data_IF_288398404383
#
_entry.id   IF_288398404383
#
_cell.length_a   1.000
_cell.length_b   1.000
_cell.length_c   1.000
_cell.angle_alpha   90.00
_cell.angle_beta   90.00
_cell.angle_gamma   90.00
#
_symmetry.space_group_name_H-M   'P 1'
#
loop_
_entity.id
_entity.type
_entity.pdbx_description
1 polymer ?
#
# COMPACT_ATOMS: atom_id res chain seq x y z
N UNK A 1 51.97 -4.17 20.72
CA UNK A 1 51.54 -4.57 19.04
C UNK A 1 50.88 -5.12 19.70
N UNK A 2 49.40 -4.25 19.47
CA UNK A 2 48.42 -4.79 19.33
C UNK A 2 47.62 -4.46 18.24
N UNK A 3 47.46 -5.30 16.83
CA UNK A 3 47.34 -4.89 15.43
C UNK A 3 46.11 -4.87 15.70
N UNK A 4 45.61 -3.42 15.12
CA UNK A 4 44.61 -3.03 14.22
C UNK A 4 44.25 -4.05 12.85
N UNK A 5 43.43 -4.83 13.64
CA UNK A 5 42.85 -5.62 12.62
C UNK A 5 41.43 -6.12 12.39
N UNK A 6 40.69 -5.10 13.28
CA UNK A 6 39.12 -5.16 13.62
C UNK A 6 38.38 -4.76 12.61
N UNK A 7 38.27 -3.65 11.71
CA UNK A 7 37.39 -2.94 11.44
C UNK A 7 36.98 -3.82 9.45
N UNK A 8 38.06 -4.15 9.01
CA UNK A 8 38.07 -4.55 7.96
C UNK A 8 37.47 -6.59 7.64
N UNK A 9 37.67 -7.13 8.90
CA UNK A 9 37.39 -8.50 9.19
C UNK A 9 35.96 -8.28 9.63
N UNK A 10 35.30 -7.62 10.22
CA UNK A 10 33.70 -7.28 10.23
C UNK A 10 33.20 -6.90 9.22
N UNK A 11 33.29 -6.07 8.44
CA UNK A 11 32.67 -5.39 7.24
C UNK A 11 32.69 -6.76 5.90
N UNK A 12 33.77 -7.67 5.95
CA UNK A 12 33.79 -8.60 5.15
C UNK A 12 32.83 -9.49 5.90
N UNK A 13 32.67 -9.76 6.94
CA UNK A 13 31.64 -10.56 7.63
C UNK A 13 29.78 -10.36 7.30
N UNK A 14 29.95 -8.71 7.48
CA UNK A 14 28.63 -8.38 7.63
C UNK A 14 27.89 -8.43 5.96
N UNK A 15 29.54 -8.74 5.05
CA UNK A 15 29.39 -8.20 3.92
C UNK A 15 28.76 -9.90 3.10
N UNK A 16 29.29 -10.71 3.55
CA UNK A 16 29.07 -11.99 3.46
C UNK A 16 28.16 -12.68 3.97
N UNK A 17 27.43 -12.25 5.11
CA UNK A 17 25.66 -12.37 5.43
C UNK A 17 24.76 -11.85 4.76
N UNK A 18 24.99 -10.76 4.23
CA UNK A 18 24.34 -9.41 3.42
C UNK A 18 24.13 -10.67 1.47
N UNK A 19 25.72 -11.01 1.44
CA UNK A 19 25.65 -11.89 0.04
C UNK A 19 24.92 -12.82 0.15
N UNK A 20 24.77 -13.96 1.05
CA UNK A 20 24.35 -15.17 1.57
C UNK A 20 23.24 -14.56 1.48
N UNK A 21 22.31 -13.97 2.08
CA UNK A 21 20.98 -13.80 2.33
C UNK A 21 20.41 -13.31 0.81
N UNK A 22 21.24 -12.52 0.39
CA UNK A 22 20.64 -12.14 -1.73
C UNK A 22 20.90 -13.54 -2.07
N UNK A 23 21.82 -14.71 -2.03
CA UNK A 23 21.69 -16.39 -2.48
C UNK A 23 20.83 -16.88 -2.33
N UNK A 24 20.50 -16.41 -0.66
CA UNK A 24 19.37 -17.57 -0.01
C UNK A 24 17.92 -16.74 -0.65
N UNK A 25 17.78 -15.82 -0.60
CA UNK A 25 16.23 -15.04 -1.34
C UNK A 25 15.85 -15.13 -2.49
N UNK A 26 17.37 -15.59 -3.30
CA UNK A 26 17.28 -16.00 -4.76
C UNK A 26 16.76 -17.07 -5.46
N UNK A 27 17.27 -18.29 -4.60
CA UNK A 27 17.57 -19.96 -4.15
C UNK A 27 16.13 -20.01 -3.97
N UNK A 28 15.40 -19.46 -3.17
CA UNK A 28 14.13 -20.00 -1.96
C UNK A 28 12.85 -19.17 -3.78
N UNK A 29 13.07 -17.87 -4.55
CA UNK A 29 11.83 -17.41 -5.02
C UNK A 29 11.67 -18.72 -6.51
N UNK A 30 10.47 -18.48 -6.72
CA UNK A 30 9.92 -19.57 -7.91
C UNK A 30 10.70 -19.15 -8.74
N UNK A 31 10.90 -17.53 -9.39
CA UNK A 31 11.93 -17.46 -10.43
C UNK A 31 12.62 -16.80 -10.53
N UNK A 32 13.83 -17.38 -9.97
CA UNK A 32 14.95 -16.90 -9.36
C UNK A 32 15.73 -15.73 -10.57
N UNK A 33 15.60 -16.03 -11.79
CA UNK A 33 16.62 -15.27 -12.70
C UNK A 33 15.72 -14.15 -12.64
N UNK A 34 14.51 -14.19 -12.96
CA UNK A 34 13.31 -12.93 -12.96
C UNK A 34 13.43 -11.92 -11.76
N UNK A 35 13.67 -12.89 -10.58
CA UNK A 35 13.59 -12.09 -9.37
C UNK A 35 14.65 -11.21 -9.22
N UNK A 36 16.12 -11.68 -9.55
CA UNK A 36 17.33 -11.53 -9.94
C UNK A 36 17.78 -10.07 -10.59
N UNK A 37 16.96 -10.32 -12.09
CA UNK A 37 16.63 -8.81 -13.16
C UNK A 37 16.20 -8.35 -12.80
N UNK A 38 14.94 -8.18 -11.90
CA UNK A 38 14.18 -7.14 -11.92
C UNK A 38 14.47 -6.34 -10.44
N UNK A 39 15.63 -6.81 -9.80
CA UNK A 39 16.35 -5.97 -8.56
C UNK A 39 17.18 -5.73 -9.53
N UNK A 40 18.18 -6.20 -10.34
CA UNK A 40 19.54 -5.17 -11.42
C UNK A 40 18.65 -3.74 -12.22
N UNK A 41 17.22 -4.21 -12.82
CA UNK A 41 16.65 -3.13 -12.95
C UNK A 41 15.98 -1.83 -12.37
N UNK A 42 15.69 -2.54 -11.29
CA UNK A 42 15.34 -1.76 -10.11
C UNK A 42 16.34 -0.87 -10.04
N UNK A 43 17.62 -1.26 -9.35
CA UNK A 43 18.93 -0.70 -8.67
C UNK A 43 19.35 0.33 -9.85
N UNK A 44 19.52 0.40 -10.83
CA UNK A 44 19.72 0.86 -12.03
C UNK A 44 19.04 2.11 -12.81
N UNK A 45 17.42 1.90 -12.89
CA UNK A 45 16.75 2.51 -12.86
C UNK A 45 15.66 1.89 -14.33
N UNK A 46 16.19 0.48 -14.92
CA UNK A 46 15.99 0.13 -16.07
C UNK A 46 14.58 -0.31 -16.04
N UNK A 47 14.03 0.68 -17.51
CA UNK A 47 12.48 0.67 -17.79
C UNK A 47 11.89 0.47 -19.34
N UNK A 48 12.45 -0.85 -19.28
CA UNK A 48 12.27 -1.54 -21.01
C UNK A 48 10.87 -1.37 -21.38
N UNK A 49 11.11 -0.63 -22.39
CA UNK A 49 9.51 -0.19 -23.20
C UNK A 49 8.10 -0.81 -23.23
N UNK A 50 8.85 -2.46 -23.49
CA UNK A 50 8.45 -3.58 -24.50
C UNK A 50 7.66 -4.71 -22.93
N UNK A 51 8.40 -4.50 -22.08
CA UNK A 51 8.00 -5.09 -20.62
C UNK A 51 6.60 -4.51 -19.81
N UNK A 52 5.87 -5.20 -19.98
CA UNK A 52 4.15 -5.39 -19.45
C UNK A 52 4.19 -6.56 -18.66
N UNK A 53 3.73 -5.79 -17.95
CA UNK A 53 3.23 -6.87 -16.42
C UNK A 53 1.40 -7.21 -16.85
N UNK A 54 0.99 -8.40 -16.89
CA UNK A 54 -0.75 -8.44 -17.12
C UNK A 54 -1.39 -8.73 -15.83
N UNK A 55 -2.45 -8.36 -15.56
CA UNK A 55 -3.36 -8.39 -14.63
C UNK A 55 -4.66 -8.80 -15.32
N UNK A 56 -5.30 -9.34 -14.77
CA UNK A 56 -6.58 -9.46 -14.47
C UNK A 56 -7.85 -8.33 -15.62
N UNK A 57 -7.99 -7.75 -16.65
CA UNK A 57 -8.65 -6.86 -17.63
C UNK A 57 -7.71 -5.58 -17.12
N UNK A 58 -6.36 -5.28 -16.95
CA UNK A 58 -5.07 -4.31 -17.13
C UNK A 58 -3.82 -4.72 -17.29
N UNK A 59 -3.10 -3.69 -18.18
CA UNK A 59 -1.39 -3.87 -17.87
C UNK A 59 -1.54 -2.76 -17.33
N UNK A 60 -0.26 -2.93 -17.05
CA UNK A 60 1.20 -2.31 -16.04
C UNK A 60 1.97 -2.31 -17.02
N UNK A 61 2.77 -1.15 -17.56
CA UNK A 61 4.57 -1.40 -18.01
C UNK A 61 5.10 -1.24 -16.49
N UNK A 62 6.47 -2.03 -16.88
CA UNK A 62 7.63 -2.72 -16.21
C UNK A 62 8.16 -0.63 -16.01
N UNK A 63 7.86 -0.03 -14.34
CA UNK A 63 8.67 0.96 -14.28
C UNK A 63 9.69 0.21 -12.91
N UNK A 64 10.91 0.55 -12.64
CA UNK A 64 11.52 0.17 -11.93
C UNK A 64 11.28 0.57 -10.15
N UNK A 65 10.16 0.06 -9.59
CA UNK A 65 9.46 -0.23 -8.56
C UNK A 65 9.34 -1.07 -7.83
N UNK A 66 9.13 -1.46 -6.78
CA UNK A 66 9.18 -2.59 -6.26
C UNK A 66 7.74 -3.50 -6.00
N UNK A 67 6.60 -2.48 -5.89
CA UNK A 67 5.48 -3.33 -7.36
C UNK A 67 5.62 -3.26 -8.36
N UNK A 68 5.75 -3.28 -9.12
CA UNK A 68 6.08 -3.37 -10.48
C UNK A 68 7.19 -4.70 -10.80
N UNK A 69 8.10 -4.64 -10.16
CA UNK A 69 9.01 -5.74 -9.75
C UNK A 69 8.61 -6.87 -9.47
N UNK A 70 7.86 -7.06 -7.94
CA UNK A 70 7.27 -7.97 -7.13
C UNK A 70 6.30 -8.94 -8.45
N UNK A 71 5.47 -8.12 -9.25
CA UNK A 71 4.09 -8.76 -9.83
C UNK A 71 4.95 -9.31 -11.46
N UNK A 72 6.07 -8.58 -11.75
CA UNK A 72 6.77 -9.01 -13.08
C UNK A 72 7.48 -10.57 -12.41
N UNK A 73 8.58 -10.40 -11.47
CA UNK A 73 9.36 -11.85 -11.36
C UNK A 73 8.46 -12.68 -10.31
N UNK A 74 6.69 -12.24 -10.51
CA UNK A 74 6.02 -13.98 -9.65
C UNK A 74 4.58 -13.12 -9.61
N UNK A 75 4.18 -13.19 -11.39
CA UNK A 75 3.22 -13.31 -11.92
C UNK A 75 1.99 -13.83 -11.78
N UNK A 76 2.29 -15.13 -10.86
CA UNK A 76 1.29 -15.92 -10.33
C UNK A 76 1.16 -15.91 -9.05
N UNK A 77 1.75 -14.87 -8.18
CA UNK A 77 1.56 -14.68 -6.78
C UNK A 77 -0.04 -14.31 -6.39
N UNK A 78 -0.67 -15.08 -5.54
CA UNK A 78 -1.93 -14.07 -5.04
C UNK A 78 -1.52 -13.22 -4.76
N UNK A 79 -2.18 -11.79 -4.76
CA UNK A 79 -2.21 -10.54 -4.27
C UNK A 79 -3.54 -10.57 -3.33
N UNK A 80 -3.46 -10.19 -2.72
CA UNK A 80 -4.25 -10.01 -1.46
C UNK A 80 -5.10 -8.73 -1.28
N UNK A 81 -4.32 -7.69 -1.74
CA UNK A 81 -4.89 -6.45 -1.91
C UNK A 81 -5.94 -6.26 -2.93
N UNK A 82 -5.35 -6.80 -4.47
CA UNK A 82 -5.90 -6.67 -5.46
C UNK A 82 -7.17 -7.63 -5.17
N UNK A 83 -7.19 -8.72 -4.79
CA UNK A 83 -8.56 -9.90 -4.55
C UNK A 83 -9.34 -9.17 -3.48
N UNK A 84 -8.81 -8.74 -2.60
CA UNK A 84 -9.68 -7.93 -1.55
C UNK A 84 -11.13 -7.31 -2.54
N UNK A 85 -9.82 -5.96 -3.11
CA UNK A 85 -10.91 -5.08 -4.04
C UNK A 85 -11.50 -5.58 -5.08
N UNK A 86 -11.02 -6.69 -5.66
CA UNK A 86 -12.43 -7.45 -7.10
C UNK A 86 -13.68 -8.09 -6.35
N UNK A 87 -13.44 -8.36 -4.81
CA UNK A 87 -14.31 -9.74 -4.07
C UNK A 87 -15.28 -7.87 -3.50
N UNK A 88 -14.51 -7.15 -2.71
CA UNK A 88 -15.61 -5.77 -2.42
C UNK A 88 -16.40 -4.82 -3.57
N UNK A 89 -15.53 -4.25 -4.49
CA UNK A 89 -16.19 -3.40 -5.30
C UNK A 89 -17.56 -3.67 -6.59
N UNK A 90 -17.98 -2.86 -6.68
CA UNK A 90 -19.27 -3.31 -7.62
C UNK A 90 -19.03 -2.25 -8.78
N UNK A 91 -19.89 -2.35 -9.94
CA UNK A 91 -20.14 -1.37 -10.92
C UNK A 91 -20.57 -0.64 -10.49
N UNK A 92 -20.40 1.25 -10.80
CA UNK A 92 -21.13 2.36 -10.14
C UNK A 92 -20.13 2.85 -8.86
N UNK A 93 -19.29 2.10 -8.19
CA UNK A 93 -18.84 2.32 -7.25
C UNK A 93 -18.22 3.89 -7.13
N UNK A 94 -17.81 4.70 -6.26
CA UNK A 94 -17.47 5.37 -5.90
C UNK A 94 -15.71 5.20 -5.01
N UNK A 95 -14.72 5.17 -5.64
CA UNK A 95 -13.39 4.91 -5.03
C UNK A 95 -12.41 5.95 -5.12
N UNK A 96 -11.74 6.19 -3.79
CA UNK A 96 -10.62 7.10 -3.69
C UNK A 96 -9.35 6.54 -3.19
N UNK A 97 -8.31 7.26 -3.90
CA UNK A 97 -7.12 6.00 -3.42
C UNK A 97 -6.14 6.91 -3.48
N UNK A 98 -5.64 6.63 -2.19
CA UNK A 98 -4.72 7.52 -1.02
C UNK A 98 -3.21 6.47 -1.45
N UNK A 99 -2.33 7.71 -1.95
CA UNK A 99 -1.10 6.69 -2.36
C UNK A 99 -1.23 5.56 -3.36
N UNK A 100 -1.82 5.95 -4.70
CA UNK A 100 -1.99 5.34 -5.99
C UNK A 100 -0.80 4.39 -6.43
N UNK A 101 0.56 5.20 -6.21
CA UNK A 101 2.15 4.65 -6.77
C UNK A 101 1.63 4.15 -7.83
N UNK A 102 2.23 3.52 -8.53
CA UNK A 102 1.84 3.35 -10.30
C UNK A 102 0.54 2.77 -10.77
N UNK A 103 -0.55 2.70 -10.19
CA UNK A 103 -1.72 2.51 -10.39
C UNK A 103 -2.42 0.59 -10.13
N UNK A 104 -1.38 0.05 -9.48
CA UNK A 104 -1.86 -1.28 -9.91
C UNK A 104 -3.25 -1.50 -9.25
N UNK A 105 -3.15 -0.90 -7.61
CA UNK A 105 -4.81 -0.95 -7.39
C UNK A 105 -6.03 0.01 -7.58
N UNK A 106 -5.16 1.04 -8.20
CA UNK A 106 -6.12 2.45 -9.28
C UNK A 106 -6.77 1.59 -10.28
N UNK A 107 -5.67 0.55 -10.97
CA UNK A 107 -6.14 -0.01 -11.92
C UNK A 107 -7.40 -1.20 -11.85
N UNK A 108 -6.94 -1.55 -10.80
CA UNK A 108 -8.14 -2.93 -10.32
C UNK A 108 -9.05 -2.11 -10.02
N UNK A 109 -9.78 -0.86 -9.17
CA UNK A 109 -10.40 -0.44 -8.77
C UNK A 109 -11.27 0.15 -10.48
N UNK A 110 -10.44 0.61 -11.08
CA UNK A 110 -10.97 1.50 -12.32
C UNK A 110 -11.86 0.27 -13.11
N UNK A 111 -11.33 -1.17 -13.16
CA UNK A 111 -11.68 -2.02 -14.20
C UNK A 111 -13.02 -2.39 -13.19
N UNK A 112 -12.87 -2.93 -11.88
CA UNK A 112 -14.28 -3.15 -11.11
C UNK A 112 -15.58 -2.35 -11.40
N UNK A 113 -14.94 -0.97 -11.27
CA UNK A 113 -16.27 -0.18 -11.20
C UNK A 113 -16.94 0.41 -12.16
N UNK A 114 -16.45 -0.16 -13.26
CA UNK A 114 -16.39 -0.03 -14.69
C UNK A 114 -16.89 1.43 -15.01
N UNK A 115 -17.15 1.95 -16.11
CA UNK A 115 -17.24 3.36 -16.78
C UNK A 115 -18.49 3.73 -15.84
N UNK A 116 -19.63 3.73 -15.58
CA UNK A 116 -20.32 4.20 -14.61
C UNK A 116 -19.46 4.65 -13.05
N UNK A 117 -18.59 4.03 -12.96
CA UNK A 117 -18.00 4.27 -11.56
C UNK A 117 -17.17 5.17 -11.58
N UNK A 118 -16.34 5.92 -10.54
CA UNK A 118 -15.11 6.99 -10.62
C UNK A 118 -14.40 6.05 -9.68
N UNK A 119 -13.01 6.66 -10.05
CA UNK A 119 -11.96 6.31 -8.69
C UNK A 119 -10.94 8.19 -9.04
N UNK A 120 -10.70 8.34 -7.76
CA UNK A 120 -10.12 9.62 -7.71
C UNK A 120 -8.66 9.20 -7.10
N UNK A 121 -7.74 9.12 -8.07
CA UNK A 121 -6.41 8.47 -7.62
C UNK A 121 -5.48 9.86 -7.02
N UNK A 122 -4.83 9.50 -5.89
CA UNK A 122 -3.77 10.06 -5.37
C UNK A 122 -2.61 10.09 -5.22
N UNK A 123 -1.25 10.53 -5.83
CA UNK A 123 -0.39 10.13 -5.73
C UNK A 123 0.75 11.63 -5.68
N UNK A 124 1.42 11.40 -4.48
CA UNK A 124 2.58 12.99 -3.90
C UNK A 124 3.29 12.94 -4.82
N UNK A 125 4.47 11.63 -5.42
CA UNK A 125 5.79 11.86 -5.87
C UNK A 125 5.43 11.96 -7.18
N UNK A 126 6.08 13.21 -7.28
CA UNK A 126 5.79 13.83 -9.23
C UNK A 126 6.34 12.61 -10.11
N UNK A 127 7.06 11.89 -10.14
CA UNK A 127 7.77 10.80 -10.48
C UNK A 127 7.29 9.62 -10.49
N UNK A 128 6.59 9.18 -9.62
CA UNK A 128 5.67 7.80 -9.64
C UNK A 128 4.30 8.52 -10.01
N UNK A 129 3.57 9.95 -9.99
CA UNK A 129 2.33 9.73 -10.40
C UNK A 129 2.39 10.26 -11.97
N UNK A 130 4.02 9.80 -12.41
CA UNK A 130 4.14 9.73 -14.16
C UNK A 130 3.83 8.77 -14.64
N UNK A 131 4.32 7.75 -13.95
CA UNK A 131 3.71 6.28 -13.88
C UNK A 131 2.76 5.99 -13.70
N UNK A 132 1.43 6.38 -12.95
CA UNK A 132 0.21 6.20 -12.91
C UNK A 132 -0.12 6.46 -13.96
N UNK A 133 -0.05 7.89 -14.38
CA UNK A 133 -0.71 8.58 -15.87
C UNK A 133 -0.08 7.97 -17.14
N UNK A 134 0.69 7.07 -16.64
CA UNK A 134 1.70 6.27 -18.21
C UNK A 134 0.49 4.86 -18.14
N UNK A 135 0.49 4.47 -16.79
CA UNK A 135 -0.29 3.07 -16.85
C UNK A 135 -1.84 3.33 -16.97
N UNK A 136 -2.45 4.55 -16.86
CA UNK A 136 -3.93 4.95 -17.00
C UNK A 136 -3.88 5.28 -18.70
N UNK A 137 -2.97 5.69 -19.18
CA UNK A 137 -3.57 6.21 -20.71
C UNK A 137 -2.75 5.08 -21.31
N UNK A 138 -2.18 3.65 -21.12
CA UNK A 138 -1.94 2.55 -21.65
C UNK A 138 -3.11 1.39 -21.53
N UNK A 139 -4.20 2.10 -20.71
CA UNK A 139 -5.48 1.09 -20.57
C UNK A 139 -7.03 2.07 -21.11
N UNK A 140 -6.44 3.31 -21.59
CA UNK A 140 -7.35 4.06 -21.80
C UNK A 140 -8.21 4.14 -21.19
N UNK A 141 -8.01 4.39 -19.41
CA UNK A 141 -9.15 4.65 -19.04
C UNK A 141 -9.68 6.14 -18.35
N UNK A 142 -10.92 6.07 -18.45
CA UNK A 142 -11.27 7.66 -18.44
C UNK A 142 -12.12 7.99 -16.97
N UNK A 143 -12.22 6.40 -16.50
CA UNK A 143 -13.05 7.00 -15.28
C UNK A 143 -12.01 7.30 -14.12
N UNK A 144 -11.25 7.57 -14.70
CA UNK A 144 -9.99 7.99 -13.14
C UNK A 144 -9.91 9.74 -13.27
N UNK A 145 -10.08 10.01 -11.85
CA UNK A 145 -9.51 11.15 -11.54
C UNK A 145 -8.25 11.13 -11.06
N UNK A 146 -7.33 12.20 -11.41
CA UNK A 146 -5.79 12.10 -10.92
C UNK A 146 -5.50 13.58 -10.25
N UNK A 147 -4.80 13.15 -9.15
CA UNK A 147 -4.15 14.38 -8.55
C UNK A 147 -2.62 14.38 -8.08
N UNK A 148 -1.62 15.48 -8.51
CA UNK A 148 -0.18 14.57 -7.84
C UNK A 148 -0.29 15.71 -6.22
N UNK A 149 -0.39 14.81 -5.58
CA UNK A 149 -0.84 15.90 -4.37
C UNK A 149 -0.74 14.90 -3.11
N UNK A 150 -0.05 15.57 -2.09
CA UNK A 150 -0.18 14.83 -0.50
C UNK A 150 -1.29 14.60 -0.08
N UNK A 151 -1.79 14.31 0.85
CA UNK A 151 -2.81 14.18 1.80
C UNK A 151 -2.03 14.41 3.29
N UNK A 152 -2.74 15.58 3.70
CA UNK A 152 -2.56 15.95 5.36
C UNK A 152 -3.88 16.57 5.75
N UNK A 153 -3.19 16.95 7.01
CA UNK A 153 -4.57 17.48 7.82
C UNK A 153 -4.86 19.15 7.37
N UNK A 154 -4.19 19.38 6.64
CA UNK A 154 -4.30 20.83 5.95
C UNK A 154 -3.67 20.88 4.86
N UNK A 155 -4.22 22.50 4.22
CA UNK A 155 -3.54 22.42 2.99
C UNK A 155 -1.68 23.14 2.85
N UNK A 156 -0.83 22.84 1.97
CA UNK A 156 0.23 23.44 2.32
C UNK A 156 1.50 22.95 1.19
N UNK A 157 2.21 22.74 1.76
CA UNK A 157 3.67 22.09 1.33
C UNK A 157 3.99 20.95 2.45
N UNK A 158 4.50 19.71 1.51
CA UNK A 158 4.84 18.44 2.88
C UNK A 158 6.18 18.46 2.23
N UNK A 159 7.63 18.49 2.90
CA UNK A 159 8.52 17.63 2.46
C UNK A 159 8.20 15.69 2.30
N UNK A 160 9.09 15.62 1.42
CA UNK A 160 8.36 14.16 0.94
C UNK A 160 9.82 13.56 0.16
N UNK A 161 10.35 12.39 0.23
CA UNK A 161 11.36 12.04 0.40
C UNK A 161 11.41 11.51 -0.80
N UNK A 162 12.77 11.65 -1.65
CA UNK A 162 13.16 11.07 -3.48
C UNK A 162 13.93 10.09 -3.26
N UNK A 163 13.63 8.99 -2.70
CA UNK A 163 14.07 7.58 -2.53
C UNK A 163 13.64 6.62 -4.41
N UNK A 164 14.98 6.36 -4.65
CA UNK A 164 14.32 5.45 -5.89
C UNK A 164 13.29 4.55 -6.22
N UNK A 165 13.06 4.02 -4.58
CA UNK A 165 12.45 3.00 -4.68
C UNK A 165 10.61 3.56 -4.17
N UNK A 166 10.10 3.21 -4.70
CA UNK A 166 8.63 3.64 -4.51
C UNK A 166 7.64 3.05 -2.89
N UNK A 167 8.43 2.19 -2.89
CA UNK A 167 7.37 1.32 -1.34
C UNK A 167 8.28 2.07 -0.05
N UNK A 168 9.08 3.07 -0.47
CA UNK A 168 9.34 3.95 0.89
C UNK A 168 9.38 5.09 0.59
N UNK A 169 8.62 5.73 -0.18
CA UNK A 169 8.49 7.56 -0.40
C UNK A 169 7.47 7.98 0.24
N UNK A 170 7.94 8.86 1.13
CA UNK A 170 7.30 9.30 2.40
C UNK A 170 7.23 10.69 2.88
N UNK A 171 6.40 10.88 3.72
CA UNK A 171 6.25 11.98 4.10
C UNK A 171 7.44 12.06 4.83
N UNK A 172 8.46 13.13 4.96
CA UNK A 172 9.97 13.43 5.33
C UNK A 172 9.69 14.57 6.39
N UNK A 173 11.14 15.18 6.68
CA UNK A 173 11.47 16.46 7.67
C UNK A 173 11.79 17.56 6.72
N UNK A 174 10.79 18.46 7.54
CA UNK A 174 11.78 19.65 6.15
C UNK A 174 12.68 20.39 5.90
N UNK A 175 13.16 21.01 4.57
CA UNK A 175 14.64 20.41 4.47
C UNK A 175 14.96 19.41 3.28
N UNK A 176 14.76 17.84 3.18
CA UNK A 176 15.23 16.86 2.97
C UNK A 176 13.83 16.41 1.96
N UNK A 177 14.80 16.26 0.84
CA UNK A 177 13.96 15.79 -0.45
C UNK A 177 13.06 16.69 -1.48
N UNK A 178 11.91 16.28 -1.43
CA UNK A 178 11.35 16.64 -2.55
C UNK A 178 10.28 17.72 -1.53
N UNK A 179 9.88 18.89 -2.11
CA UNK A 179 8.41 20.04 -1.54
C UNK A 179 7.68 19.55 -2.98
N UNK A 180 6.67 18.71 -1.79
CA UNK A 180 5.24 18.66 -2.59
C UNK A 180 4.04 18.88 -2.45
N UNK A 181 3.19 19.76 -3.32
CA UNK A 181 1.66 20.08 -2.66
C UNK A 181 0.90 19.17 -2.08
N UNK A 182 -0.17 19.61 -0.58
CA UNK A 182 -0.28 19.11 0.24
C UNK A 182 -2.10 19.56 0.49
N UNK A 183 -2.78 18.68 0.38
CA UNK A 183 -4.21 19.21 0.56
C UNK A 183 -5.20 18.13 1.66
N UNK A 184 -5.79 18.62 2.17
CA UNK A 184 -7.23 17.83 2.56
C UNK A 184 -7.71 16.82 1.86
N UNK A 185 -8.07 15.82 2.50
CA UNK A 185 -8.98 14.98 1.69
C UNK A 185 -10.89 15.50 1.62
N UNK A 186 -10.80 15.97 2.49
CA UNK A 186 -12.10 16.74 2.45
C UNK A 186 -12.26 17.46 1.07
N UNK A 187 -11.29 18.29 0.94
CA UNK A 187 -11.17 19.18 -0.12
C UNK A 187 -11.11 18.66 -1.67
N UNK A 188 -10.42 17.21 -1.90
CA UNK A 188 -10.49 16.12 -3.19
C UNK A 188 -11.55 15.10 -3.31
N UNK A 189 -12.42 15.01 -2.16
CA UNK A 189 -13.25 13.69 -2.20
C UNK A 189 -14.59 14.78 -2.98
N UNK A 190 -15.18 13.93 -3.48
CA UNK A 190 -16.40 14.23 -4.01
C UNK A 190 -17.80 14.48 -2.97
N UNK A 191 -18.06 15.65 -2.73
CA UNK A 191 -18.44 16.10 -1.67
C UNK A 191 -19.98 15.57 -1.36
N UNK A 192 -20.49 15.32 -2.47
CA UNK A 192 -21.81 14.80 -2.31
C UNK A 192 -22.28 13.42 -2.68
N UNK A 193 -21.07 12.53 -3.28
CA UNK A 193 -21.07 11.15 -3.48
C UNK A 193 -20.54 10.49 -2.45
N UNK A 194 -21.49 8.93 -1.83
CA UNK A 194 -20.76 8.13 -0.75
C UNK A 194 -19.64 7.72 -1.74
N UNK A 195 -18.52 7.15 -0.84
CA UNK A 195 -17.18 6.37 -0.83
C UNK A 195 -17.64 5.07 -0.51
N UNK A 196 -17.50 4.11 -1.76
CA UNK A 196 -17.79 2.61 -1.58
C UNK A 196 -16.66 2.44 -0.56
N UNK A 197 -15.59 2.44 -1.52
CA UNK A 197 -13.77 2.44 -0.79
C UNK A 197 -12.98 3.41 -0.75
N UNK A 198 -12.57 3.90 0.66
CA UNK A 198 -11.48 4.91 0.53
C UNK A 198 -10.00 3.81 1.08
N UNK A 199 -8.99 4.02 0.17
CA UNK A 199 -8.06 2.65 0.17
C UNK A 199 -6.81 4.68 0.63
N UNK A 200 -5.96 3.73 1.32
CA UNK A 200 -5.02 4.45 1.86
C UNK A 200 -3.82 3.84 2.26
N UNK A 201 -2.61 4.33 1.60
CA UNK A 201 -1.60 3.42 2.05
C UNK A 201 -0.16 4.56 1.89
N UNK A 202 0.04 5.10 3.02
CA UNK A 202 0.74 6.61 3.31
C UNK A 202 2.52 6.19 3.98
N UNK A 203 2.75 5.40 3.89
CA UNK A 203 3.58 4.97 4.72
C UNK A 203 4.14 5.52 6.41
N UNK A 204 2.92 5.12 6.93
CA UNK A 204 2.99 5.49 8.45
C UNK A 204 1.99 7.19 8.59
N UNK A 205 1.76 7.78 7.38
CA UNK A 205 1.14 8.54 7.24
C UNK A 205 -0.33 9.10 7.72
N UNK A 206 -0.89 7.87 8.02
CA UNK A 206 -2.63 7.58 8.19
C UNK A 206 -3.46 8.72 8.72
N UNK A 207 -2.60 8.78 9.96
CA UNK A 207 -3.14 9.14 10.72
C UNK A 207 -3.84 10.82 10.80
N UNK A 208 -2.46 11.43 9.83
CA UNK A 208 -2.86 12.92 9.34
C UNK A 208 -3.86 12.99 7.99
N UNK A 209 -3.76 11.66 7.02
CA UNK A 209 -4.84 11.93 6.13
C UNK A 209 -6.11 11.77 6.47
N UNK A 210 -6.58 10.97 7.85
CA UNK A 210 -7.69 10.75 8.41
C UNK A 210 -7.83 12.23 9.79
N UNK A 211 -7.25 12.71 10.01
CA UNK A 211 -7.51 14.30 10.44
C UNK A 211 -7.67 15.34 9.39
N UNK A 212 -7.64 14.94 8.16
CA UNK A 212 -8.15 15.97 6.67
C UNK A 212 -9.20 15.41 6.38
N UNK A 213 -9.88 13.98 6.82
CA UNK A 213 -10.59 13.67 5.82
C UNK A 213 -11.75 13.21 6.84
N UNK A 214 -12.26 14.31 7.73
CA UNK A 214 -13.46 13.97 8.33
C UNK A 214 -14.57 13.85 7.93
N UNK A 215 -15.16 14.61 7.08
CA UNK A 215 -16.08 14.87 6.08
C UNK A 215 -16.22 13.73 5.20
N UNK A 216 -15.24 13.10 4.25
CA UNK A 216 -15.12 11.88 3.52
C UNK A 216 -15.16 10.68 4.25
N UNK A 217 -15.05 10.37 5.45
CA UNK A 217 -15.11 9.24 6.52
C UNK A 217 -16.50 9.49 7.05
N UNK A 218 -17.42 10.40 6.83
CA UNK A 218 -18.73 10.16 7.49
C UNK A 218 -19.56 9.72 6.10
N UNK A 219 -18.75 9.40 5.16
CA UNK A 219 -19.36 9.24 3.50
C UNK A 219 -18.90 7.84 3.00
N UNK A 220 -17.68 7.73 3.89
CA UNK A 220 -17.28 6.16 3.64
C UNK A 220 -17.92 5.35 4.04
N UNK A 221 -18.19 4.05 3.32
CA UNK A 221 -18.94 2.67 3.52
C UNK A 221 -17.43 1.71 4.09
N UNK A 222 -16.36 1.39 3.42
CA UNK A 222 -15.16 1.07 3.74
C UNK A 222 -13.74 1.68 3.26
N UNK A 223 -13.33 1.81 4.48
CA UNK A 223 -11.53 1.63 4.55
C UNK A 223 -10.81 0.63 4.50
N UNK A 224 -9.83 0.80 3.58
CA UNK A 224 -8.47 -0.37 3.26
C UNK A 224 -7.56 0.28 3.71
N UNK A 225 -6.69 0.54 4.74
CA UNK A 225 -5.43 1.08 5.02
C UNK A 225 -4.33 0.30 5.55
N UNK A 226 -3.25 0.44 5.46
CA UNK A 226 -1.83 -0.08 5.63
C UNK A 226 -1.67 0.73 7.28
N UNK A 227 -0.72 -0.62 8.20
CA UNK A 227 -0.36 -0.09 9.28
C UNK A 227 0.72 -0.85 9.62
N UNK A 228 2.05 -0.40 9.95
CA UNK A 228 2.61 -1.30 10.85
C UNK A 228 3.33 -0.13 11.82
N UNK A 229 4.32 -0.69 12.72
CA UNK A 229 4.52 -0.27 14.13
C UNK A 229 5.70 0.96 13.63
N UNK A 230 6.71 0.37 13.32
CA UNK A 230 7.98 1.17 12.84
C UNK A 230 7.67 2.20 11.68
N UNK A 231 6.67 2.23 11.19
CA UNK A 231 6.38 3.13 10.11
C UNK A 231 5.47 4.55 11.21
N UNK A 232 3.92 3.96 11.57
CA UNK A 232 3.70 4.81 12.60
C UNK A 232 4.71 5.31 13.76
N UNK A 233 5.66 4.87 14.58
CA UNK A 233 6.61 5.22 15.37
C UNK A 233 7.35 6.31 15.17
N UNK A 234 7.58 6.74 13.37
CA UNK A 234 8.30 7.56 12.66
C UNK A 234 7.51 9.17 12.50
N UNK A 235 6.00 8.97 12.63
CA UNK A 235 5.60 10.54 12.96
C UNK A 235 4.80 10.35 14.86
N UNK A 236 5.88 10.16 15.53
CA UNK A 236 5.36 9.89 17.27
C UNK A 236 4.28 9.28 17.43
N UNK A 237 3.68 8.29 16.80
CA UNK A 237 2.06 7.67 17.32
C UNK A 237 2.42 6.55 17.05
N UNK A 238 1.57 5.63 17.35
CA UNK A 238 0.87 4.34 17.07
C UNK A 238 -0.13 3.65 16.53
N UNK A 239 0.21 2.40 16.52
CA UNK A 239 -1.23 1.84 15.18
C UNK A 239 -2.49 2.18 15.99
N UNK A 240 -2.69 2.33 17.33
CA UNK A 240 -3.42 2.04 17.94
C UNK A 240 -4.31 3.82 17.96
N UNK A 241 -3.64 4.67 17.62
CA UNK A 241 -4.24 5.96 17.29
C UNK A 241 -4.70 6.34 15.98
N UNK A 242 -4.12 5.23 14.99
CA UNK A 242 -4.36 5.12 13.93
C UNK A 242 -6.04 4.61 13.70
N UNK A 243 -6.24 3.46 14.55
CA UNK A 243 -7.44 2.87 14.86
C UNK A 243 -8.17 3.63 15.24
N UNK A 244 -7.63 4.51 16.31
CA UNK A 244 -8.72 5.33 17.00
C UNK A 244 -9.43 6.71 16.56
N UNK A 245 -8.72 6.99 15.26
CA UNK A 245 -8.80 8.20 14.31
C UNK A 245 -9.68 7.66 13.33
N UNK A 246 -9.99 6.02 13.11
CA UNK A 246 -11.40 5.66 12.23
C UNK A 246 -12.14 5.41 13.33
N UNK A 247 -12.13 4.72 14.42
CA UNK A 247 -13.20 4.45 15.03
C UNK A 247 -14.34 4.95 15.71
N UNK A 248 -13.57 6.83 16.06
CA UNK A 248 -14.59 7.96 16.18
C UNK A 248 -15.47 8.55 15.35
N UNK A 249 -15.38 7.51 13.87
CA UNK A 249 -16.20 8.25 13.32
C UNK A 249 -17.16 6.68 13.54
N UNK A 250 -17.02 5.91 14.06
CA UNK A 250 -18.33 4.66 13.60
C UNK A 250 -17.97 3.28 12.82
N UNK A 251 -16.28 3.37 13.01
CA UNK A 251 -16.19 2.15 12.01
C UNK A 251 -15.55 0.71 13.23
N UNK A 252 -15.83 -0.27 12.86
CA UNK A 252 -15.56 -1.66 12.89
C UNK A 252 -14.10 -1.26 12.66
N UNK A 253 -13.10 -2.39 13.01
CA UNK A 253 -11.70 -2.58 12.35
C UNK A 253 -11.61 -3.85 12.35
N UNK A 254 -11.21 -4.08 11.15
CA UNK A 254 -11.20 -5.96 10.82
C UNK A 254 -9.66 -6.06 10.46
N UNK A 255 -9.16 -7.29 10.23
CA UNK A 255 -7.98 -7.84 9.04
C UNK A 255 -8.66 -8.97 8.94
N UNK A 256 -7.77 -9.41 7.45
CA UNK A 256 -8.20 -11.06 6.76
C UNK A 256 -7.18 -11.15 7.20
N UNK A 257 -7.64 -12.77 7.78
CA UNK A 257 -6.36 -13.75 8.50
C UNK A 257 -6.85 -14.82 7.07
N UNK A 258 -5.97 -15.38 6.06
CA UNK A 258 -6.26 -16.69 5.33
C UNK A 258 -7.72 -16.88 5.04
N UNK A 259 -8.33 -16.03 4.41
CA UNK A 259 -9.73 -15.61 4.03
C UNK A 259 -10.86 -15.29 5.52
N UNK A 260 -10.74 -15.48 6.32
CA UNK A 260 -11.67 -14.99 7.54
C UNK A 260 -11.03 -13.59 8.18
N UNK A 261 -12.33 -12.68 8.34
CA UNK A 261 -12.23 -11.73 8.68
C UNK A 261 -12.01 -11.84 10.12
N UNK A 262 -11.09 -11.27 11.00
CA UNK A 262 -11.19 -11.38 12.30
C UNK A 262 -11.05 -9.30 12.93
N UNK A 263 -11.80 -9.67 14.09
CA UNK A 263 -12.17 -8.26 14.68
C UNK A 263 -10.51 -7.41 15.06
N UNK A 264 -9.84 -6.58 14.98
CA UNK A 264 -8.95 -5.46 15.69
C UNK A 264 -9.29 -4.78 16.73
N UNK A 265 -8.66 -5.50 18.12
CA UNK A 265 -8.77 -5.13 19.44
C UNK A 265 -7.68 -3.59 19.48
N UNK A 266 -7.86 -2.73 20.25
CA UNK A 266 -7.19 -1.55 20.84
C UNK A 266 -5.68 -1.59 21.13
N UNK A 267 -5.46 -3.10 20.93
CA UNK A 267 -3.90 -3.34 21.66
C UNK A 267 -3.22 -3.98 20.57
N UNK A 268 -3.79 -4.33 19.39
CA UNK A 268 -3.15 -4.58 17.99
C UNK A 268 -1.73 -3.81 17.41
N UNK A 269 -0.61 -4.30 17.48
CA UNK A 269 0.44 -4.00 16.80
C UNK A 269 1.01 -5.16 15.87
N UNK A 270 1.66 -4.35 14.85
CA UNK A 270 2.06 -5.51 13.81
C UNK A 270 3.56 -5.18 12.89
N UNK A 271 4.32 -5.93 13.73
CA UNK A 271 6.12 -5.67 13.63
C UNK A 271 6.09 -5.68 11.86
N UNK A 272 5.40 -6.12 10.68
CA UNK A 272 5.30 -5.81 9.66
C UNK A 272 3.99 -5.03 8.84
N UNK A 273 4.11 -4.60 7.80
CA UNK A 273 3.02 -4.09 7.13
C UNK A 273 1.71 -4.79 6.95
N UNK A 274 0.60 -4.56 7.51
CA UNK A 274 -0.37 -5.36 7.64
C UNK A 274 -1.52 -4.27 7.11
N UNK A 275 -2.47 -4.61 6.26
CA UNK A 275 -3.40 -4.26 5.75
C UNK A 275 -4.78 -4.59 6.64
N UNK A 276 -5.17 -3.33 7.19
CA UNK A 276 -6.57 -3.60 7.98
C UNK A 276 -7.87 -2.78 7.30
N UNK A 277 -9.35 -3.25 7.44
CA UNK A 277 -10.32 -3.35 6.79
C UNK A 277 -11.21 -2.34 7.67
N UNK A 278 -11.62 -1.46 7.40
CA UNK A 278 -12.84 -0.71 8.43
C UNK A 278 -14.05 -0.33 7.73
N UNK A 279 -15.05 -0.91 8.63
CA UNK A 279 -16.74 -0.70 7.93
C UNK A 279 -17.48 -0.37 8.88
N UNK A 280 -18.53 0.59 8.71
CA UNK A 280 -19.84 0.28 9.79
C UNK A 280 -20.61 -0.65 9.67
N UNK A 281 -20.68 -1.40 8.29
CA UNK A 281 -21.76 -2.54 8.38
C UNK A 281 -20.96 -3.83 8.27
N UNK A 282 -20.64 -4.79 8.91
CA UNK A 282 -19.95 -5.88 8.76
C UNK A 282 -20.86 -6.76 8.17
N UNK A 283 -22.06 -7.06 8.16
CA UNK A 283 -22.92 -7.94 6.99
C UNK A 283 -23.14 -7.53 5.66
N UNK A 284 -22.96 -6.32 5.52
CA UNK A 284 -22.69 -6.05 4.87
C UNK A 284 -21.47 -5.98 3.58
N UNK A 285 -20.30 -6.15 4.28
CA UNK A 285 -19.06 -6.54 4.10
C UNK A 285 -18.27 -8.01 3.44
N UNK A 286 -19.06 -8.63 4.35
CA UNK A 286 -19.37 -10.02 4.55
C UNK A 286 -20.36 -10.58 3.28
N UNK A 287 -21.56 -9.35 2.65
CA UNK A 287 -21.92 -10.14 1.20
C UNK A 287 -21.49 -9.66 0.18
N UNK A 288 -21.04 -8.37 0.45
CA UNK A 288 -19.98 -7.86 -1.05
C UNK A 288 -18.78 -8.81 -1.26
N UNK A 289 -18.18 -9.52 0.21
CA UNK A 289 -17.04 -10.14 -0.33
C UNK A 289 -17.05 -11.40 -0.38
N UNK A 290 -17.76 -12.00 0.65
CA UNK A 290 -18.12 -13.31 0.32
C UNK A 290 -17.13 -14.03 1.52
N UNK A 291 -16.50 -13.02 2.35
CA UNK A 291 -16.37 -14.02 3.49
C UNK A 291 -17.04 -13.94 4.37
N UNK A 292 -16.29 -14.53 5.74
CA UNK A 292 -16.88 -14.60 6.65
C UNK A 292 -16.24 -13.96 7.74
N UNK A 293 -16.81 -13.34 8.96
CA UNK A 293 -16.50 -12.93 10.48
C UNK A 293 -15.86 -14.73 11.18
N UNK A 294 -15.04 -14.25 11.87
CA UNK A 294 -14.57 -15.31 13.21
C UNK A 294 -15.53 -15.23 13.83
N UNK A 295 -16.07 -16.69 14.31
CA UNK A 295 -17.36 -16.57 15.42
C UNK A 295 -17.07 -17.04 16.65
N UNK A 296 -15.82 -17.21 16.89
CA UNK A 296 -15.12 -17.61 18.56
C UNK A 296 -13.41 -17.36 18.46
N UNK A 297 -12.94 -17.11 19.66
CA UNK A 297 -11.76 -17.12 19.82
C UNK A 297 -10.44 -18.10 19.35
N UNK A 298 -11.48 -19.55 19.09
CA UNK A 298 -10.39 -20.51 18.14
C UNK A 298 -10.33 -20.24 17.11
N UNK A 299 -11.35 -19.35 16.12
CA UNK A 299 -11.31 -19.18 15.05
C UNK A 299 -10.15 -18.35 14.63
N UNK A 300 -10.30 -17.23 15.99
CA UNK A 300 -9.11 -15.85 15.62
C UNK A 300 -8.02 -16.59 16.19
N UNK A 301 -7.55 -17.67 17.14
CA UNK A 301 -5.95 -18.43 17.32
C UNK A 301 -5.78 -19.35 16.76
N UNK A 302 -6.55 -19.81 15.74
CA UNK A 302 -6.21 -20.98 14.74
C UNK A 302 -5.63 -20.40 13.26
N UNK A 303 -5.11 -19.38 13.41
CA UNK A 303 -3.52 -18.67 12.17
C UNK A 303 -2.91 -19.44 12.67
N UNK A 304 -1.98 -19.86 11.54
CA UNK A 304 -0.22 -19.88 12.97
C UNK A 304 0.31 -18.45 12.28
N UNK A 305 0.74 -18.10 13.14
CA UNK A 305 1.55 -16.48 13.22
C UNK A 305 2.06 -17.08 11.83
N UNK A 306 2.43 -15.98 11.27
CA UNK A 306 2.99 -16.17 9.31
C UNK A 306 4.32 -16.17 10.48
N UNK A 307 5.35 -17.50 10.57
CA UNK A 307 6.20 -17.59 10.57
C UNK A 307 6.76 -17.60 9.15
N UNK A 308 6.88 -16.29 8.56
CA UNK A 308 7.64 -15.64 7.65
C UNK A 308 9.42 -15.55 7.95
N UNK A 309 10.07 -17.18 7.13
CA UNK A 309 11.03 -17.11 7.54
C UNK A 309 12.09 -16.19 7.89
N UNK A 310 12.85 -16.04 9.21
CA UNK A 310 13.41 -15.20 9.68
C UNK A 310 14.74 -14.78 8.57
N UNK A 311 15.07 -13.60 8.15
CA UNK A 311 16.06 -13.15 7.63
C UNK A 311 16.02 -12.13 6.49
N UNK A 312 16.01 -10.84 6.86
CA UNK A 312 16.22 -9.28 6.39
C UNK A 312 16.45 -8.45 6.99
N UNK A 313 17.60 -8.50 7.80
CA UNK A 313 18.70 -7.13 8.26
C UNK A 313 19.26 -6.63 7.19
#
# INVERSE_FOLDING_TARGET
MTSEATPQIVRNAQRREHIAGIVESFARHPRPFRFGLGRVMLRFGITPPFLLVRREGYVLRFFPTSVTVGLWSNPDAEDTDEDFLRRYLRLGDTVVDVGANVGHLTLTASTMVGESGTVIAIEAHPRIFGYLKANLALNRRTNVVLHNVAIGNEPGQLAFSDVRDDDFNRVGTAGSGLSVPAETLDALAPADSEISLLKVDVEGYEKHVFAGAAGTLRRTRCLYFEVWDAATARFGYGIHDVIGAVKVHGFTVLRLDAGILVTVDDAFTALHAVNLIAVRDVPELCQRTGLRLAESEADQMSSPGLEWEEGLE
#
